data_IF_225962383996
#
_entry.id   IF_225962383996
#
_cell.length_a   1.000
_cell.length_b   1.000
_cell.length_c   1.000
_cell.angle_alpha   90.00
_cell.angle_beta   90.00
_cell.angle_gamma   90.00
#
_symmetry.space_group_name_H-M   'P 1'
#
loop_
_entity.id
_entity.type
_entity.pdbx_description
1 polymer ?
#
# COMPACT_ATOMS: atom_id res chain seq x y z
N UNK A 1 5.96 -9.21 -3.16
CA UNK A 1 7.00 -9.70 -1.42
C UNK A 1 8.46 -8.34 -1.53
N UNK A 2 8.55 -7.69 -2.59
CA UNK A 2 9.95 -6.76 -2.78
C UNK A 2 10.07 -5.66 -1.90
N UNK A 3 8.82 -4.80 -1.33
CA UNK A 3 8.61 -3.83 -0.43
C UNK A 3 8.48 -4.79 1.35
N UNK A 4 7.81 -5.71 1.25
CA UNK A 4 7.97 -6.28 2.78
C UNK A 4 9.46 -6.55 3.08
N UNK A 5 10.45 -7.22 2.19
CA UNK A 5 11.83 -7.34 2.19
C UNK A 5 12.40 -6.21 3.10
N UNK A 6 12.12 -5.34 1.96
CA UNK A 6 12.78 -3.95 2.27
C UNK A 6 12.43 -3.14 3.37
N UNK A 7 10.83 -3.77 4.44
CA UNK A 7 10.46 -2.86 5.58
C UNK A 7 11.53 -3.94 6.51
N UNK A 8 11.11 -5.06 6.42
CA UNK A 8 11.82 -6.26 7.40
C UNK A 8 13.89 -5.87 7.22
N UNK A 9 14.21 -5.43 6.18
CA UNK A 9 15.31 -4.79 6.06
C UNK A 9 15.66 -3.32 6.95
N UNK A 10 14.37 -2.75 7.25
CA UNK A 10 14.65 -1.34 7.66
C UNK A 10 14.38 -1.85 9.40
N UNK A 11 13.55 -2.67 9.67
CA UNK A 11 13.40 -3.40 11.04
C UNK A 11 14.82 -3.54 11.62
N UNK A 12 15.54 -4.13 10.94
CA UNK A 12 16.90 -5.04 11.30
C UNK A 12 17.87 -3.60 11.49
N UNK A 13 18.13 -2.65 10.16
CA UNK A 13 19.07 -1.98 10.13
C UNK A 13 19.05 -1.10 10.98
N UNK A 14 17.37 -0.40 11.64
CA UNK A 14 17.35 0.48 12.62
C UNK A 14 17.69 0.29 13.91
N UNK A 15 18.04 -1.20 13.88
CA UNK A 15 18.15 -1.66 15.54
C UNK A 15 19.85 -1.65 15.45
N UNK A 16 20.14 -1.88 14.89
CA UNK A 16 21.72 -2.52 14.73
C UNK A 16 22.60 -1.45 14.53
N UNK A 17 22.29 0.03 14.31
CA UNK A 17 23.11 1.12 13.45
C UNK A 17 24.40 0.18 12.39
N UNK A 18 23.40 -0.66 11.56
CA UNK A 18 24.86 -1.58 10.51
C UNK A 18 25.45 -0.46 9.52
N UNK A 19 24.41 0.36 9.06
CA UNK A 19 25.14 1.69 7.57
C UNK A 19 26.26 2.39 8.62
N UNK A 20 25.82 3.02 10.20
CA UNK A 20 26.97 3.67 10.18
C UNK A 20 28.43 2.18 11.02
N UNK A 21 28.26 1.54 10.77
CA UNK A 21 29.15 0.62 11.15
C UNK A 21 30.18 0.27 10.16
N UNK A 22 29.24 -0.48 8.64
CA UNK A 22 29.83 -0.32 7.82
C UNK A 22 30.93 0.61 7.39
N UNK A 23 30.55 1.71 7.53
CA UNK A 23 31.05 3.25 7.02
C UNK A 23 32.11 3.62 7.71
N UNK A 24 32.06 2.88 9.22
CA UNK A 24 33.24 2.95 10.35
C UNK A 24 34.25 2.22 10.09
N UNK A 25 34.05 0.54 9.55
CA UNK A 25 34.58 -0.15 9.33
C UNK A 25 35.83 -0.02 8.01
N UNK A 26 34.91 0.74 7.01
CA UNK A 26 35.65 1.18 6.29
C UNK A 26 37.44 1.98 6.38
N UNK A 27 36.52 2.76 7.69
CA UNK A 27 37.67 3.87 8.21
C UNK A 27 38.93 3.03 8.77
N UNK A 28 39.22 1.73 8.91
CA UNK A 28 40.17 1.07 9.02
C UNK A 28 40.88 0.31 8.27
N UNK A 29 40.97 0.59 6.92
CA UNK A 29 41.54 0.48 5.87
C UNK A 29 42.80 0.73 5.93
N UNK A 30 43.42 0.10 5.74
CA UNK A 30 45.25 0.23 5.81
C UNK A 30 46.21 0.24 7.16
N UNK A 31 45.48 -0.39 8.34
CA UNK A 31 46.07 -0.34 9.74
C UNK A 31 46.41 -1.49 10.07
N UNK A 32 46.35 -2.50 9.35
CA UNK A 32 47.24 -3.60 8.97
C UNK A 32 46.72 -4.72 10.05
N UNK A 33 47.92 -5.06 11.43
CA UNK A 33 47.19 -6.24 12.43
C UNK A 33 47.01 -5.30 13.68
N UNK A 34 46.65 -4.00 13.60
CA UNK A 34 46.07 -3.35 14.42
C UNK A 34 44.50 -3.45 14.28
N UNK A 35 44.02 -3.83 12.61
CA UNK A 35 42.33 -3.93 12.49
C UNK A 35 41.74 -4.53 13.58
N UNK A 36 42.50 -5.60 14.33
CA UNK A 36 41.18 -6.86 15.15
C UNK A 36 41.20 -5.91 16.54
N UNK A 37 42.09 -5.31 16.72
CA UNK A 37 42.06 -4.47 17.91
C UNK A 37 41.21 -3.04 18.17
N UNK A 38 41.43 -2.46 17.00
CA UNK A 38 40.81 -1.51 16.43
C UNK A 38 38.77 -2.01 16.56
N UNK A 39 38.95 -2.81 15.95
CA UNK A 39 37.01 -3.57 15.90
C UNK A 39 36.56 -3.92 17.20
N UNK A 40 37.12 -4.54 18.21
CA UNK A 40 37.14 -4.99 19.36
C UNK A 40 36.88 -3.70 20.18
N UNK A 41 37.57 -2.18 20.28
CA UNK A 41 37.31 -1.40 20.79
C UNK A 41 36.44 -0.66 20.17
N UNK A 42 36.09 -0.71 19.22
CA UNK A 42 34.81 0.55 18.98
C UNK A 42 33.63 -0.08 18.57
N UNK A 43 33.44 -1.54 18.39
CA UNK A 43 32.23 -2.07 18.03
C UNK A 43 31.02 -1.82 19.02
N UNK A 44 31.29 -1.46 20.16
CA UNK A 44 30.53 -0.91 21.23
C UNK A 44 29.16 0.52 21.18
N UNK A 45 29.80 1.44 20.13
CA UNK A 45 29.38 2.13 19.73
C UNK A 45 28.23 2.08 18.72
N UNK A 46 27.92 0.30 18.09
CA UNK A 46 26.91 0.11 17.22
C UNK A 46 26.11 -0.44 17.96
N UNK A 47 25.93 -0.85 19.11
CA UNK A 47 24.98 -1.88 19.61
C UNK A 47 23.20 -1.36 19.65
N UNK A 48 23.01 -1.78 19.80
CA UNK A 48 21.62 -1.85 19.25
C UNK A 48 20.32 -3.14 20.14
N UNK A 49 19.09 -2.75 20.09
CA UNK A 49 18.16 -3.93 20.27
C UNK A 49 18.23 -5.04 19.32
N UNK A 50 17.81 -6.19 20.13
CA UNK A 50 16.83 -6.95 19.00
C UNK A 50 15.46 -6.68 18.82
N UNK A 51 15.01 -7.16 17.75
CA UNK A 51 13.72 -7.10 17.29
C UNK A 51 12.59 -7.79 18.00
N UNK A 52 12.98 -9.16 18.26
CA UNK A 52 12.43 -10.07 19.21
C UNK A 52 11.80 -9.78 20.38
N UNK A 53 10.53 -9.64 20.59
CA UNK A 53 9.62 -9.14 21.70
C UNK A 53 9.51 -7.70 21.77
N UNK A 54 9.94 -7.24 21.07
CA UNK A 54 9.50 -5.75 20.35
C UNK A 54 8.37 -5.72 20.00
N UNK A 55 7.41 -4.35 20.09
CA UNK A 55 5.77 -4.32 19.72
C UNK A 55 6.25 -3.65 18.18
N UNK A 56 5.73 -4.13 17.23
CA UNK A 56 5.58 -3.57 15.97
C UNK A 56 3.95 -2.49 15.58
N UNK A 57 4.02 -1.52 15.29
CA UNK A 57 2.73 -1.22 14.99
C UNK A 57 2.66 -1.07 13.48
N UNK A 58 1.96 -1.68 12.81
CA UNK A 58 1.40 -1.59 11.13
C UNK A 58 -0.07 -0.42 10.70
N UNK A 59 0.28 0.36 10.32
CA UNK A 59 -0.70 1.48 9.65
C UNK A 59 -0.93 0.97 8.47
N UNK A 60 -2.30 0.84 8.00
CA UNK A 60 -2.36 0.11 6.93
C UNK A 60 -2.24 -1.35 6.32
N UNK A 61 -3.19 -2.37 6.84
CA UNK A 61 -3.45 -3.57 6.75
C UNK A 61 -3.84 -4.03 5.39
N UNK A 62 -3.38 -3.45 4.57
CA UNK A 62 -3.79 -3.76 2.86
C UNK A 62 -2.62 -4.96 2.20
N UNK A 63 -2.27 -5.29 1.10
CA UNK A 63 -1.70 -6.17 0.29
C UNK A 63 -0.40 -6.07 0.82
N UNK A 64 0.27 -5.19 1.26
CA UNK A 64 1.77 -4.97 1.72
C UNK A 64 1.67 -5.20 3.13
N UNK A 65 0.87 -4.24 4.24
CA UNK A 65 0.80 -4.06 5.03
C UNK A 65 0.93 -5.57 6.32
N UNK A 66 -0.45 -6.61 5.78
CA UNK A 66 -0.08 -7.98 5.63
C UNK A 66 0.89 -8.83 5.75
N UNK A 67 1.70 -8.65 4.69
CA UNK A 67 2.52 -9.25 4.44
C UNK A 67 3.60 -8.74 5.74
N UNK A 68 3.76 -7.59 5.58
CA UNK A 68 4.88 -7.24 7.04
C UNK A 68 4.28 -7.61 7.86
N UNK A 69 3.01 -7.24 8.83
CA UNK A 69 2.59 -8.00 9.89
C UNK A 69 2.79 -9.30 10.06
N UNK A 70 2.76 -10.12 9.16
CA UNK A 70 3.00 -11.51 9.06
C UNK A 70 4.18 -11.82 9.24
N UNK A 71 5.16 -11.25 8.42
CA UNK A 71 6.72 -11.52 8.36
C UNK A 71 7.10 -11.31 9.80
N UNK A 72 7.07 -10.09 10.38
CA UNK A 72 7.58 -9.61 11.59
C UNK A 72 6.78 -10.61 13.01
N UNK A 73 6.07 -11.17 12.77
CA UNK A 73 5.31 -12.17 13.88
C UNK A 73 6.27 -13.57 13.72
N UNK A 74 6.29 -13.39 12.97
CA UNK A 74 7.36 -14.99 12.49
C UNK A 74 8.83 -14.47 13.13
N UNK A 75 9.44 -13.42 12.83
CA UNK A 75 10.37 -13.09 13.66
C UNK A 75 10.25 -12.67 14.89
N UNK A 76 9.45 -12.73 15.70
CA UNK A 76 8.66 -13.00 17.21
C UNK A 76 8.43 -11.28 17.67
N UNK A 77 8.47 -10.47 17.09
CA UNK A 77 7.66 -9.39 17.29
C UNK A 77 6.47 -9.37 17.69
N UNK A 78 5.80 -9.27 18.92
CA UNK A 78 4.60 -8.40 19.00
C UNK A 78 3.63 -7.32 17.97
N UNK A 79 2.96 -7.97 17.16
CA UNK A 79 2.53 -7.25 16.09
C UNK A 79 1.01 -6.71 16.11
N UNK A 80 0.51 -5.27 16.20
CA UNK A 80 -0.80 -5.10 16.08
C UNK A 80 -0.72 -3.95 14.50
N UNK A 81 -1.67 -4.26 14.07
CA UNK A 81 -2.20 -3.27 13.04
C UNK A 81 -3.27 -2.64 13.03
N UNK A 82 -3.93 -1.39 12.32
CA UNK A 82 -4.82 -0.56 12.16
C UNK A 82 -5.16 0.00 10.48
N UNK A 83 -6.49 -0.82 10.25
CA UNK A 83 -7.11 -0.01 9.05
C UNK A 83 -8.14 -0.07 8.92
N UNK A 84 -8.72 0.97 8.92
CA UNK A 84 -10.36 1.21 8.52
C UNK A 84 -11.06 0.90 7.49
N UNK A 85 -10.35 0.21 6.30
CA UNK A 85 -10.80 -0.10 5.07
C UNK A 85 -10.30 -1.72 4.97
N UNK A 86 -9.82 -2.35 6.54
CA UNK A 86 -9.75 -3.78 6.46
C UNK A 86 -10.82 -4.59 5.46
N UNK A 87 -10.74 -5.36 4.51
CA UNK A 87 -11.84 -5.85 4.02
C UNK A 87 -11.39 -7.76 4.97
N UNK A 88 -12.80 -7.91 4.63
CA UNK A 88 -12.95 -9.71 5.07
C UNK A 88 -11.87 -10.61 4.68
N UNK A 89 -11.65 -10.48 3.13
CA UNK A 89 -10.35 -11.09 2.85
C UNK A 89 -8.86 -10.81 3.22
N UNK A 90 -9.03 -9.20 3.22
CA UNK A 90 -7.85 -8.91 3.84
C UNK A 90 -7.58 -9.32 5.51
N UNK A 91 -8.38 -9.29 6.46
CA UNK A 91 -8.73 -10.22 7.59
C UNK A 91 -8.21 -11.23 7.95
N UNK A 92 -8.66 -12.57 6.74
CA UNK A 92 -8.57 -13.97 6.49
C UNK A 92 -6.82 -14.00 6.41
N UNK A 93 -6.16 -12.94 5.63
CA UNK A 93 -5.10 -12.86 4.81
C UNK A 93 -4.01 -12.66 6.06
N UNK A 94 -4.43 -12.26 7.20
CA UNK A 94 -3.86 -11.90 8.47
C UNK A 94 -3.37 -12.87 9.77
N UNK A 95 -1.85 -13.83 10.32
CA UNK A 95 -1.97 -14.21 10.93
C UNK A 95 -2.66 -13.69 12.18
N UNK A 96 -3.15 -14.75 12.44
CA UNK A 96 -3.68 -15.27 13.83
C UNK A 96 -2.72 -14.67 15.57
N UNK A 97 -1.29 -14.18 14.89
CA UNK A 97 -0.36 -13.89 15.49
C UNK A 97 -0.76 -12.16 15.72
N UNK A 98 -1.21 -11.68 14.46
CA UNK A 98 -1.16 -10.01 14.45
C UNK A 98 -2.14 -9.35 15.38
N UNK A 99 -2.70 -8.91 16.34
CA UNK A 99 -3.89 -8.31 16.63
C UNK A 99 -4.35 -6.81 15.72
N UNK A 100 -5.12 -7.00 15.72
CA UNK A 100 -6.17 -6.04 14.80
C UNK A 100 -6.51 -4.55 16.23
N UNK A 101 -6.07 -3.72 15.84
CA UNK A 101 -6.60 -2.57 16.25
C UNK A 101 -7.52 -0.85 15.99
N UNK A 102 -8.37 -0.79 16.69
CA UNK A 102 -9.35 0.24 15.72
C UNK A 102 -8.48 1.71 15.44
N UNK A 103 -7.25 2.32 16.53
CA UNK A 103 -6.75 3.53 16.32
C UNK A 103 -5.63 3.11 16.07
N UNK A 104 -4.99 4.44 15.44
CA UNK A 104 -3.57 4.16 15.20
C UNK A 104 -3.14 4.93 16.46
N UNK A 105 -4.01 5.62 17.51
CA UNK A 105 -3.38 6.20 18.74
C UNK A 105 -3.01 5.39 19.66
N UNK A 106 -3.18 3.65 19.74
CA UNK A 106 -2.59 2.69 20.51
C UNK A 106 -1.19 2.40 19.54
N UNK A 107 -1.58 2.65 18.17
CA UNK A 107 -0.05 2.46 17.93
C UNK A 107 1.23 3.30 17.78
N UNK A 108 1.03 4.63 18.06
CA UNK A 108 1.63 5.64 18.30
C UNK A 108 1.92 5.49 19.91
N UNK A 109 1.18 5.33 20.73
CA UNK A 109 1.48 5.31 22.30
C UNK A 109 2.10 3.68 23.07
N UNK A 110 1.99 3.04 22.26
CA UNK A 110 2.45 1.70 22.91
C UNK A 110 3.70 1.18 22.23
N UNK A 111 3.80 1.56 20.25
CA UNK A 111 4.72 0.45 19.90
C UNK A 111 6.62 1.20 19.91
N UNK A 112 7.25 0.05 19.83
CA UNK A 112 8.83 0.12 19.82
C UNK A 112 9.33 0.68 18.33
N UNK A 113 8.52 0.11 17.50
CA UNK A 113 8.45 0.23 15.80
C UNK A 113 7.28 0.85 15.09
N UNK A 114 7.12 1.10 14.33
CA UNK A 114 5.88 1.48 13.64
C UNK A 114 6.68 1.98 12.57
N UNK A 115 5.41 1.20 11.09
CA UNK A 115 5.47 1.61 9.83
C UNK A 115 4.19 1.60 9.25
N UNK A 116 4.07 2.08 7.95
CA UNK A 116 3.38 2.96 7.77
C UNK A 116 3.35 2.26 5.68
N UNK A 117 1.88 1.99 5.96
CA UNK A 117 1.37 1.03 4.15
C UNK A 117 0.26 2.19 3.94
N UNK A 118 -0.46 3.16 3.55
CA UNK A 118 -0.95 3.71 3.40
C UNK A 118 -1.22 4.76 2.46
N UNK A 119 -1.77 5.25 1.52
CA UNK A 119 -1.68 6.18 0.35
C UNK A 119 -1.53 7.43 1.03
N UNK A 120 -1.23 8.12 0.00
CA UNK A 120 -0.98 9.68 0.33
C UNK A 120 -2.56 10.37 0.21
N UNK A 121 -3.28 10.93 0.56
CA UNK A 121 -4.34 11.61 0.34
C UNK A 121 -4.08 12.78 1.34
N UNK A 122 -5.43 13.91 1.80
CA UNK A 122 -5.50 14.83 2.22
C UNK A 122 -5.24 14.53 3.92
N UNK A 123 -6.16 13.62 3.65
CA UNK A 123 -6.21 13.18 5.38
C UNK A 123 -5.37 12.58 5.74
N UNK A 124 -4.12 11.60 4.95
CA UNK A 124 -2.85 10.81 5.71
C UNK A 124 -2.19 11.43 5.65
N UNK A 125 -1.70 12.69 4.78
CA UNK A 125 -0.76 13.98 4.88
C UNK A 125 -0.10 14.25 5.91
N UNK A 126 0.92 14.21 6.36
CA UNK A 126 1.77 14.70 7.60
C UNK A 126 1.34 13.96 8.96
N UNK A 127 0.42 12.67 8.33
CA UNK A 127 -0.02 11.51 10.12
C UNK A 127 0.81 11.47 10.82
N UNK A 128 1.84 11.36 10.70
CA UNK A 128 3.24 11.46 11.59
C UNK A 128 3.71 12.92 11.51
N UNK A 129 3.12 13.61 12.86
CA UNK A 129 3.67 15.29 12.91
C UNK A 129 4.74 15.22 14.44
N UNK A 130 5.20 16.01 14.63
CA UNK A 130 5.29 16.75 16.00
C UNK A 130 4.68 16.23 17.11
N UNK A 131 3.26 16.41 16.58
CA UNK A 131 2.41 16.26 18.05
C UNK A 131 2.43 14.43 18.26
N UNK A 132 2.38 14.00 17.35
CA UNK A 132 1.55 12.64 17.54
C UNK A 132 2.98 11.84 17.68
N UNK A 133 4.54 12.38 17.44
CA UNK A 133 5.72 11.63 17.68
C UNK A 133 5.97 12.38 19.58
N UNK A 134 5.24 12.95 20.00
CA UNK A 134 5.26 13.57 21.18
C UNK A 134 4.46 12.35 21.96
N UNK A 135 3.40 11.82 21.56
CA UNK A 135 2.84 10.24 22.05
C UNK A 135 3.48 9.13 22.02
N UNK A 136 4.45 9.07 21.33
CA UNK A 136 5.18 7.91 20.63
C UNK A 136 6.39 7.92 22.16
N UNK A 137 6.51 6.39 22.22
CA UNK A 137 7.64 5.54 22.97
C UNK A 137 8.99 6.40 22.94
N UNK A 138 9.48 6.78 23.37
CA UNK A 138 10.99 7.17 23.53
C UNK A 138 12.18 5.88 22.41
N UNK A 139 12.63 6.17 22.06
CA UNK A 139 13.79 5.47 20.68
C UNK A 139 12.82 4.81 20.24
N UNK A 140 11.24 5.44 19.79
CA UNK A 140 10.85 4.74 18.70
C UNK A 140 11.76 4.77 17.44
N UNK A 141 11.43 4.15 16.69
CA UNK A 141 11.53 3.47 15.58
C UNK A 141 10.84 3.60 14.28
N UNK A 142 10.87 4.56 12.76
CA UNK A 142 9.50 4.43 11.96
C UNK A 142 10.44 4.15 10.99
N UNK A 143 9.39 3.70 10.26
CA UNK A 143 10.03 2.86 8.87
C UNK A 143 8.71 3.66 7.65
N UNK A 144 9.08 4.07 6.57
CA UNK A 144 7.99 4.45 5.45
C UNK A 144 8.68 4.41 4.22
N UNK A 145 8.00 3.26 3.40
CA UNK A 145 8.00 2.69 2.13
C UNK A 145 6.81 2.78 1.62
N UNK A 146 5.99 3.84 1.76
CA UNK A 146 4.89 3.86 1.26
C UNK A 146 4.56 4.92 0.25
N UNK A 147 4.79 6.36 0.51
CA UNK A 147 4.93 7.56 -0.03
C UNK A 147 5.35 8.52 0.91
N UNK A 148 6.33 9.82 0.35
CA UNK A 148 6.48 11.02 0.72
C UNK A 148 5.61 11.52 1.30
N UNK A 149 5.70 12.32 2.43
CA UNK A 149 4.44 13.34 2.30
C UNK A 149 3.86 12.51 3.65
N UNK A 150 3.89 11.54 4.10
CA UNK A 150 3.37 10.90 5.22
C UNK A 150 3.48 10.93 6.58
N UNK A 151 5.00 11.23 6.54
CA UNK A 151 5.59 11.69 7.59
C UNK A 151 6.09 13.05 7.78
N UNK A 152 6.22 13.73 8.60
CA UNK A 152 6.46 15.03 8.68
C UNK A 152 8.23 15.61 9.01
N UNK A 153 9.14 15.78 7.81
CA UNK A 153 10.37 15.61 7.94
C UNK A 153 10.78 16.71 8.86
N UNK A 154 10.65 18.04 9.45
CA UNK A 154 10.97 18.50 10.27
C UNK A 154 10.71 18.09 11.81
N UNK A 155 9.42 17.14 11.93
CA UNK A 155 9.42 16.72 12.98
C UNK A 155 9.95 15.51 13.11
N UNK A 156 10.63 14.88 12.01
CA UNK A 156 11.69 13.67 12.32
C UNK A 156 13.37 14.27 12.81
N UNK A 157 13.18 15.14 12.04
CA UNK A 157 14.60 15.70 12.34
C UNK A 157 15.10 16.27 14.39
N UNK A 158 14.05 17.02 14.40
CA UNK A 158 13.86 17.49 15.58
C UNK A 158 13.75 16.44 16.87
N UNK A 159 12.85 15.25 16.26
CA UNK A 159 12.77 13.87 16.83
C UNK A 159 14.30 13.40 17.26
N UNK A 160 14.59 13.05 16.51
CA UNK A 160 16.12 12.46 16.05
C UNK A 160 17.21 13.62 17.06
N UNK A 161 17.18 15.08 16.88
CA UNK A 161 17.82 15.43 17.66
C UNK A 161 17.43 15.62 19.03
N UNK A 162 16.61 15.49 19.65
CA UNK A 162 16.10 15.66 21.04
C UNK A 162 16.17 14.20 21.92
N UNK A 163 16.61 13.06 21.24
CA UNK A 163 16.80 11.25 21.21
C UNK A 163 14.62 11.22 21.89
N UNK A 164 13.88 12.00 21.53
CA UNK A 164 12.58 11.16 21.01
C UNK A 164 12.25 10.27 20.34
N UNK A 165 12.87 9.73 19.01
CA UNK A 165 13.32 9.49 18.15
C UNK A 165 14.19 8.42 18.12
N UNK A 166 14.48 7.03 17.82
CA UNK A 166 16.10 6.43 17.36
C UNK A 166 16.62 6.48 16.18
N UNK A 167 15.20 6.12 15.08
CA UNK A 167 15.46 5.56 13.40
C UNK A 167 14.44 6.16 12.76
N UNK A 168 14.30 7.12 11.99
CA UNK A 168 13.59 6.93 10.57
C UNK A 168 13.89 6.19 9.21
N UNK A 169 13.29 5.29 8.81
CA UNK A 169 13.96 4.71 7.51
C UNK A 169 13.10 4.85 6.22
N UNK A 170 13.64 5.24 5.49
CA UNK A 170 12.29 5.37 4.17
C UNK A 170 13.40 5.34 2.72
N UNK A 171 12.13 5.09 2.15
CA UNK A 171 13.07 5.41 0.58
C UNK A 171 12.14 6.22 -0.27
N UNK A 172 12.15 7.30 0.30
CA UNK A 172 10.86 8.98 -0.20
C UNK A 172 11.92 9.61 0.58
N UNK A 173 13.37 10.02 0.37
CA UNK A 173 13.52 11.22 1.37
C UNK A 173 14.08 12.46 0.72
N UNK A 174 13.39 13.38 1.48
CA UNK A 174 13.67 14.67 1.16
C UNK A 174 15.06 15.26 1.45
N UNK A 175 15.48 16.75 1.07
CA UNK A 175 16.95 16.88 1.29
C UNK A 175 17.16 17.33 2.61
N UNK A 176 15.83 17.86 3.56
CA UNK A 176 15.89 18.13 5.05
C UNK A 176 16.55 16.73 6.06
N UNK A 177 16.34 15.50 5.46
CA UNK A 177 16.48 14.25 5.89
C UNK A 177 17.82 13.81 5.85
N UNK A 178 18.38 14.12 4.82
CA UNK A 178 19.69 13.21 4.05
C UNK A 178 20.73 13.86 4.82
N UNK A 179 21.94 13.17 5.78
CA UNK A 179 22.69 13.00 6.00
C UNK A 179 22.18 13.21 7.52
N UNK A 180 21.14 13.40 8.50
CA UNK A 180 20.87 13.46 9.78
C UNK A 180 21.33 12.09 10.72
N UNK A 181 21.70 12.11 11.27
CA UNK A 181 22.04 10.84 12.14
C UNK A 181 20.68 10.51 12.40
N UNK A 182 20.88 8.91 12.28
CA UNK A 182 19.49 8.17 12.87
C UNK A 182 18.63 8.28 11.45
N UNK A 183 18.82 8.83 10.49
CA UNK A 183 18.20 8.57 9.17
C UNK A 183 18.90 7.16 8.29
N UNK A 184 17.90 6.25 7.72
CA UNK A 184 18.49 5.62 6.76
C UNK A 184 17.79 5.53 5.63
N UNK A 185 18.16 6.41 4.95
CA UNK A 185 17.62 6.82 3.19
C UNK A 185 18.12 6.21 2.43
N UNK A 186 17.41 5.58 1.86
CA UNK A 186 17.16 4.61 -0.01
C UNK A 186 16.52 5.14 -0.99
N UNK A 187 16.74 5.28 -2.31
CA UNK A 187 16.70 5.64 -3.32
C UNK A 187 15.25 4.62 -3.52
N UNK A 188 14.27 5.40 -3.99
CA UNK A 188 12.68 4.29 -4.05
C UNK A 188 12.66 2.95 -4.70
N UNK A 189 13.25 1.87 -3.83
CA UNK A 189 13.96 0.80 -4.18
C UNK A 189 12.34 -0.53 -4.06
N UNK A 190 11.79 0.42 -3.04
CA UNK A 190 10.68 -0.82 -2.79
C UNK A 190 9.83 -1.46 -3.75
N UNK A 191 9.72 -1.40 -4.98
CA UNK A 191 9.49 -2.80 -5.28
C UNK A 191 10.14 -2.86 -7.04
N UNK A 192 11.82 -2.26 -6.91
CA UNK A 192 12.54 -2.37 -7.85
C UNK A 192 13.41 -3.48 -7.56
N UNK A 193 12.93 -4.73 -8.14
CA UNK A 193 13.27 -5.91 -8.25
C UNK A 193 13.05 -6.93 -9.58
N UNK A 194 13.70 -7.52 -10.13
CA UNK A 194 13.13 -7.85 -11.45
C UNK A 194 11.54 -9.11 -11.27
N UNK A 195 11.46 -9.44 -10.10
CA UNK A 195 10.13 -10.78 -9.88
C UNK A 195 9.30 -9.54 -9.88
N UNK A 196 9.83 -8.31 -9.19
CA UNK A 196 7.93 -7.58 -9.01
C UNK A 196 7.98 -6.88 -10.27
N UNK A 197 8.58 -6.59 -11.47
CA UNK A 197 8.22 -5.97 -12.59
C UNK A 197 8.08 -7.00 -13.30
N UNK A 198 8.21 -8.30 -13.21
CA UNK A 198 7.57 -10.11 -13.81
C UNK A 198 6.38 -9.53 -13.41
N UNK A 199 6.10 -9.85 -12.21
CA UNK A 199 4.65 -10.09 -11.48
C UNK A 199 3.54 -8.65 -11.96
N UNK A 200 3.96 -7.89 -11.92
CA UNK A 200 3.47 -6.38 -12.44
C UNK A 200 3.28 -6.85 -14.22
N UNK A 201 4.04 -7.04 -15.38
CA UNK A 201 3.69 -6.94 -16.37
C UNK A 201 2.60 -8.44 -16.66
N UNK A 202 2.91 -9.41 -15.87
CA UNK A 202 1.50 -10.62 -15.81
C UNK A 202 0.39 -10.16 -15.10
N UNK A 203 0.41 -9.32 -14.12
CA UNK A 203 -0.78 -8.78 -13.40
C UNK A 203 -1.33 -7.96 -14.34
N UNK A 204 -1.09 -7.02 -15.26
CA UNK A 204 -1.53 -5.75 -15.91
C UNK A 204 -1.87 -6.43 -17.30
N UNK A 205 -1.05 -7.30 -17.79
CA UNK A 205 -1.25 -8.13 -19.13
C UNK A 205 -2.91 -9.40 -18.66
N UNK A 206 -3.17 -9.95 -17.47
CA UNK A 206 -4.09 -10.62 -16.88
C UNK A 206 -5.39 -9.47 -16.64
N UNK A 207 -5.03 -8.81 -16.26
CA UNK A 207 -6.40 -7.32 -15.99
C UNK A 207 -7.04 -7.16 -17.55
N UNK A 208 -6.02 -7.17 -18.23
CA UNK A 208 -6.39 -6.47 -19.43
C UNK A 208 -6.95 -7.53 -20.42
N UNK A 209 -6.57 -8.60 -20.30
CA UNK A 209 -7.24 -9.48 -20.94
C UNK A 209 -8.90 -9.98 -20.44
N UNK A 210 -8.70 -9.94 -18.98
CA UNK A 210 -9.88 -10.12 -18.47
C UNK A 210 -11.04 -9.28 -18.48
N UNK A 211 -10.24 -8.06 -18.91
CA UNK A 211 -12.09 -6.61 -19.44
C UNK A 211 -12.12 -6.64 -20.88
N UNK A 212 -10.97 -7.27 -21.80
CA UNK A 212 -11.12 -7.34 -23.26
C UNK A 212 -12.16 -8.15 -23.50
N UNK A 213 -11.58 -9.58 -22.46
CA UNK A 213 -12.67 -10.62 -22.48
C UNK A 213 -14.10 -10.86 -22.28
N UNK A 214 -14.16 -10.55 -20.49
CA UNK A 214 -15.23 -10.54 -20.29
C UNK A 214 -15.61 -9.41 -19.52
N UNK A 215 -14.93 -8.11 -20.05
CA UNK A 215 -15.91 -6.83 -19.39
C UNK A 215 -15.55 -6.64 -17.86
N UNK A 216 -14.52 -7.17 -17.11
CA UNK A 216 -14.13 -7.16 -15.76
C UNK A 216 -13.30 -6.15 -15.64
N UNK A 217 -13.53 -5.22 -14.60
CA UNK A 217 -12.72 -4.27 -14.23
C UNK A 217 -11.83 -4.56 -12.87
N UNK A 218 -10.88 -4.52 -12.60
CA UNK A 218 -10.18 -5.02 -11.41
C UNK A 218 -9.22 -3.72 -11.33
N UNK A 219 -8.93 -2.76 -9.95
CA UNK A 219 -7.38 -2.19 -9.37
C UNK A 219 -7.53 -1.02 -10.80
N UNK A 220 -8.38 -0.95 -11.75
CA UNK A 220 -8.31 0.03 -12.21
C UNK A 220 -8.22 1.96 -11.12
N UNK A 221 -7.20 2.84 -12.09
CA UNK A 221 -6.74 4.16 -11.21
C UNK A 221 -8.75 5.05 -11.31
N UNK A 222 -9.62 4.63 -12.34
CA UNK A 222 -10.15 6.06 -12.63
C UNK A 222 -11.67 5.22 -12.34
N UNK A 223 -11.39 3.77 -12.51
CA UNK A 223 -12.60 3.36 -12.82
C UNK A 223 -13.54 2.21 -11.18
N UNK A 224 -14.55 2.08 -11.01
CA UNK A 224 -14.73 1.14 -10.13
C UNK A 224 -14.45 -0.42 -9.99
N UNK A 225 -14.23 -0.96 -9.34
CA UNK A 225 -14.00 -2.61 -9.56
C UNK A 225 -15.67 -2.84 -9.50
N UNK A 226 -15.34 -3.91 -10.52
CA UNK A 226 -16.92 -4.26 -11.27
C UNK A 226 -16.64 -5.93 -11.86
N UNK A 227 -16.86 -7.06 -11.33
CA UNK A 227 -16.56 -8.47 -11.85
C UNK A 227 -17.70 -9.46 -11.61
N UNK A 228 -18.82 -9.81 -12.98
CA UNK A 228 -19.47 -10.59 -13.05
C UNK A 228 -19.81 -11.91 -14.01
N UNK A 229 -19.78 -12.60 -14.03
CA UNK A 229 -20.28 -13.98 -14.59
C UNK A 229 -21.02 -13.47 -15.78
N UNK A 230 -20.96 -14.26 -16.70
CA UNK A 230 -21.95 -14.11 -17.88
C UNK A 230 -22.63 -15.54 -17.96
N UNK A 231 -24.20 -14.86 -17.87
CA UNK A 231 -25.05 -16.34 -17.48
C UNK A 231 -26.12 -15.99 -18.64
N UNK A 232 -26.33 -14.74 -19.54
CA UNK A 232 -27.43 -14.69 -20.94
C UNK A 232 -26.50 -14.74 -22.10
N UNK A 233 -26.62 -14.43 -22.91
CA UNK A 233 -26.08 -14.51 -24.47
C UNK A 233 -25.28 -13.47 -24.54
N UNK A 234 -25.30 -12.06 -23.92
CA UNK A 234 -24.14 -11.40 -23.77
C UNK A 234 -23.93 -10.09 -22.67
N UNK A 235 -23.09 -9.60 -22.54
CA UNK A 235 -22.73 -8.65 -21.49
C UNK A 235 -22.95 -7.03 -22.21
N UNK A 236 -23.18 -5.96 -21.91
CA UNK A 236 -23.12 -4.73 -22.66
C UNK A 236 -22.28 -3.81 -21.66
N UNK A 237 -21.09 -3.89 -21.17
CA UNK A 237 -20.34 -2.85 -20.57
C UNK A 237 -20.35 -1.33 -20.87
N UNK A 238 -21.04 -0.61 -20.04
CA UNK A 238 -21.03 0.66 -20.44
C UNK A 238 -20.60 1.76 -19.14
N UNK A 239 -19.23 2.25 -20.13
CA UNK A 239 -18.50 3.09 -19.42
C UNK A 239 -19.34 4.85 -19.43
N UNK A 240 -19.90 5.12 -18.56
CA UNK A 240 -20.57 6.81 -17.96
C UNK A 240 -19.95 7.11 -17.21
N UNK A 241 -20.79 8.75 -17.42
CA UNK A 241 -20.73 10.14 -15.70
C UNK A 241 -21.38 9.34 -15.25
N UNK A 242 -20.84 9.54 -14.15
CA UNK A 242 -21.87 8.97 -12.95
C UNK A 242 -22.81 10.29 -12.50
N UNK A 243 -24.06 10.35 -13.18
CA UNK A 243 -25.16 11.52 -13.59
C UNK A 243 -26.80 10.76 -12.96
N UNK A 244 -27.22 11.44 -12.56
CA UNK A 244 -28.80 10.93 -12.21
C UNK A 244 -29.51 10.51 -13.16
N UNK A 245 -30.16 9.61 -13.01
CA UNK A 245 -31.61 8.84 -14.30
C UNK A 245 -30.59 8.25 -15.45
N UNK A 246 -28.99 8.48 -15.58
CA UNK A 246 -28.66 7.56 -16.32
C UNK A 246 -29.06 6.05 -16.52
N UNK A 247 -29.02 5.21 -15.34
CA UNK A 247 -29.08 3.94 -15.35
C UNK A 247 -30.34 3.80 -15.53
N UNK A 248 -31.29 4.27 -15.53
CA UNK A 248 -32.98 4.22 -15.74
C UNK A 248 -32.73 4.31 -17.12
N UNK A 249 -32.46 5.27 -17.99
CA UNK A 249 -32.26 5.35 -19.58
C UNK A 249 -31.63 4.38 -20.12
N UNK A 250 -30.34 3.47 -19.62
CA UNK A 250 -30.06 2.27 -19.86
C UNK A 250 -30.77 1.23 -20.22
N UNK A 251 -31.37 0.84 -18.93
CA UNK A 251 -32.14 -0.12 -18.56
C UNK A 251 -33.63 0.08 -19.55
N UNK A 252 -34.04 1.04 -19.69
CA UNK A 252 -35.03 1.44 -20.27
C UNK A 252 -34.85 1.13 -21.98
N UNK A 253 -34.01 1.54 -22.57
CA UNK A 253 -33.81 0.81 -23.75
C UNK A 253 -33.31 -0.46 -24.07
N UNK A 254 -32.84 -1.36 -22.84
CA UNK A 254 -32.74 -2.95 -23.05
C UNK A 254 -34.21 -3.69 -22.96
N UNK A 255 -35.27 -2.60 -22.12
CA UNK A 255 -36.79 -3.50 -21.90
C UNK A 255 -37.29 -3.28 -23.07
N UNK A 256 -37.19 -1.67 -24.02
CA UNK A 256 -38.03 -1.12 -24.92
C UNK A 256 -37.10 -2.05 -26.48
N UNK A 257 -36.81 -2.39 -26.03
CA UNK A 257 -36.03 -3.60 -27.10
C UNK A 257 -36.44 -5.37 -26.81
N UNK A 258 -37.28 -5.18 -26.12
CA UNK A 258 -38.00 -6.82 -25.61
C UNK A 258 -37.14 -7.54 -24.53
N UNK A 259 -35.83 -7.27 -24.50
CA UNK A 259 -34.58 -8.27 -23.96
C UNK A 259 -34.60 -8.08 -22.09
N UNK A 260 -34.39 -9.51 -21.48
CA UNK A 260 -34.17 -9.54 -20.24
C UNK A 260 -32.83 -9.18 -19.87
N UNK A 261 -32.63 -8.13 -18.84
CA UNK A 261 -31.82 -8.36 -17.83
C UNK A 261 -31.53 -9.76 -17.05
N UNK A 262 -31.00 -10.87 -16.93
CA UNK A 262 -30.63 -11.72 -16.38
C UNK A 262 -29.63 -11.09 -14.97
N UNK A 263 -28.74 -10.52 -15.19
CA UNK A 263 -27.97 -9.51 -13.85
C UNK A 263 -27.36 -8.41 -14.24
N UNK A 264 -27.24 -7.71 -13.23
CA UNK A 264 -26.57 -6.19 -13.26
C UNK A 264 -26.05 -5.77 -12.62
N UNK A 265 -24.58 -5.13 -12.57
CA UNK A 265 -23.58 -4.53 -11.61
C UNK A 265 -23.22 -2.95 -12.44
N UNK A 266 -23.45 -2.22 -11.11
CA UNK A 266 -22.99 -0.91 -11.43
C UNK A 266 -22.68 -0.05 -10.31
N UNK A 267 -21.72 0.37 -10.69
CA UNK A 267 -20.61 0.82 -9.67
C UNK A 267 -20.10 2.41 -9.83
N UNK A 268 -19.90 3.12 -8.99
CA UNK A 268 -19.21 4.56 -9.50
C UNK A 268 -18.52 5.06 -8.83
N UNK A 269 -17.19 5.69 -9.53
CA UNK A 269 -15.98 5.91 -8.63
C UNK A 269 -15.87 7.40 -9.17
N UNK A 270 -15.90 9.23 -8.13
CA UNK A 270 -16.20 9.75 -8.68
C UNK A 270 -17.18 10.36 -9.51
N UNK A 271 -16.48 11.00 -10.78
CA UNK A 271 -17.46 11.26 -11.70
C UNK A 271 -17.81 10.32 -12.67
N UNK A 272 -16.87 9.12 -12.98
CA UNK A 272 -17.51 8.01 -13.47
C UNK A 272 -18.20 7.32 -13.09
N UNK A 273 -18.95 6.21 -13.67
CA UNK A 273 -19.49 5.42 -13.44
C UNK A 273 -19.25 4.02 -14.50
N UNK A 274 -19.16 2.64 -14.04
CA UNK A 274 -19.35 1.50 -15.10
C UNK A 274 -19.92 0.61 -14.41
N UNK A 275 -21.05 0.40 -15.37
CA UNK A 275 -22.44 -0.48 -15.64
C UNK A 275 -22.12 -1.60 -16.56
N UNK A 276 -22.33 -2.89 -16.30
CA UNK A 276 -22.59 -4.35 -16.82
C UNK A 276 -23.72 -4.71 -16.59
N UNK A 277 -24.16 -4.94 -17.70
CA UNK A 277 -25.54 -5.80 -17.98
C UNK A 277 -25.25 -7.03 -18.72
N UNK A 278 -25.89 -8.18 -18.12
CA UNK A 278 -25.96 -9.74 -18.84
C UNK A 278 -27.69 -9.46 -19.59
N UNK A 279 -27.35 -9.81 -20.95
CA UNK A 279 -28.77 -9.51 -21.22
C UNK A 279 -28.97 -11.06 -21.99
N UNK A 280 -30.13 -11.54 -22.19
CA UNK A 280 -30.57 -12.65 -23.25
C UNK A 280 -31.26 -11.66 -24.39
N UNK A 281 -30.51 -12.40 -25.49
CA UNK A 281 -31.15 -12.00 -27.15
C UNK A 281 -29.68 -11.16 -27.61
N UNK A 282 -30.22 -10.85 -28.89
CA UNK A 282 -28.70 -10.25 -29.47
C UNK A 282 -28.93 -8.62 -29.54
N UNK A 283 -27.88 -7.85 -28.56
CA UNK A 283 -27.43 -6.47 -27.43
C UNK A 283 -27.34 -5.63 -29.00
N UNK A 284 -26.94 -5.99 -30.20
CA UNK A 284 -26.17 -4.98 -30.98
C UNK A 284 -27.00 -3.64 -31.35
N UNK A 285 -28.22 -3.75 -31.55
CA UNK A 285 -29.14 -2.42 -32.01
C UNK A 285 -29.42 -1.67 -30.51
N UNK A 286 -29.27 -2.29 -29.01
CA UNK A 286 -29.68 -1.43 -27.97
C UNK A 286 -28.21 -1.42 -27.44
N UNK A 287 -27.00 -1.42 -28.18
CA UNK A 287 -26.04 -1.01 -28.08
C UNK A 287 -25.23 0.77 -28.48
N UNK A 288 -25.89 0.96 -29.63
CA UNK A 288 -26.07 1.74 -30.37
C UNK A 288 -26.50 2.59 -29.87
N UNK A 289 -28.05 2.20 -29.24
CA UNK A 289 -29.31 3.54 -28.70
C UNK A 289 -28.06 3.93 -27.65
N UNK A 290 -27.56 3.19 -26.75
CA UNK A 290 -27.15 3.56 -25.60
C UNK A 290 -25.88 4.29 -25.58
N UNK A 291 -25.19 4.17 -26.39
CA UNK A 291 -23.68 4.58 -27.18
C UNK A 291 -24.39 6.16 -27.73
N UNK A 292 -25.55 6.57 -28.01
CA UNK A 292 -26.08 7.52 -28.68
C UNK A 292 -26.25 8.54 -27.45
N UNK A 293 -25.94 8.07 -26.10
CA UNK A 293 -26.24 8.94 -24.97
C UNK A 293 -25.58 10.19 -24.47
N UNK A 294 -26.07 11.08 -24.27
CA UNK A 294 -25.26 12.36 -23.94
C UNK A 294 -23.88 12.03 -22.89
N UNK A 295 -24.35 11.77 -21.69
CA UNK A 295 -22.96 10.86 -20.76
C UNK A 295 -22.18 9.73 -20.69
N UNK A 296 -22.78 9.08 -21.92
CA UNK A 296 -21.87 7.62 -22.22
C UNK A 296 -21.28 7.75 -22.67
N UNK A 297 -19.97 7.19 -22.05
CA UNK A 297 -18.74 7.40 -22.64
C UNK A 297 -18.14 6.31 -23.84
N UNK A 298 -18.61 4.82 -23.00
CA UNK A 298 -18.07 3.63 -24.20
C UNK A 298 -18.96 2.88 -24.06
N UNK A 299 -19.19 2.36 -24.90
CA UNK A 299 -20.24 0.61 -24.93
C UNK A 299 -19.79 -0.61 -25.49
N UNK A 300 -19.57 -1.23 -24.82
CA UNK A 300 -18.89 -2.30 -25.86
C UNK A 300 -19.74 -3.70 -25.49
N UNK A 301 -20.13 -4.38 -26.42
CA UNK A 301 -20.68 -5.51 -26.45
C UNK A 301 -19.81 -7.07 -26.29
N UNK A 302 -20.05 -8.00 -25.27
CA UNK A 302 -19.07 -9.46 -25.22
C UNK A 302 -20.41 -10.19 -25.60
N UNK A 303 -19.77 -11.37 -26.30
CA UNK A 303 -21.01 -12.64 -26.65
C UNK A 303 -19.72 -13.56 -26.55
#
# INVERSE_FOLDING_TARGET
NAVKELVILGLLISSRKVTAAIDWAKTLKGKGDEVGKLVEKGKSQFVGPEIKGKKLGVIGLGAIGALVANAAAELGMEVIGADPFLSVQGALNLSNKVKYVKSNKEIFETCDYITVHVPLTPETKDMINADVIKTMKKNVRIMNFARGGLVNEDAVVEALANGGMAAYVTDFPGDKILGVDGVVALPHLGASTPESEDNCAVMAANEIKDYLENGNIVNSVNLPNVSMSMTGDAKICVIHKNVEGLIAKITTCITEAGMNIENMESKSKKDYAYTVLDVKGNPDSVADKIRAGEAVISVRVIK
#
